data_IF_355017725594
#
_entry.id   IF_355017725594
#
_cell.length_a   1.000
_cell.length_b   1.000
_cell.length_c   1.000
_cell.angle_alpha   90.00
_cell.angle_beta   90.00
_cell.angle_gamma   90.00
#
_symmetry.space_group_name_H-M   'P 1'
#
loop_
_entity.id
_entity.type
_entity.pdbx_description
1 polymer ?
#
# COMPACT_ATOMS: atom_id res chain seq x y z
N UNK A 1 12.08 4.09 -8.16
CA UNK A 1 10.88 4.82 -7.88
C UNK A 1 10.03 4.42 -8.30
N UNK A 2 8.70 4.74 -7.89
CA UNK A 2 7.35 3.72 -8.18
C UNK A 2 6.64 5.56 -8.67
N UNK A 3 5.88 4.90 -10.14
CA UNK A 3 5.93 5.43 -11.38
C UNK A 3 4.22 6.56 -10.11
N UNK A 4 3.74 6.08 -9.15
CA UNK A 4 2.64 6.32 -9.09
C UNK A 4 3.02 7.31 -7.55
N UNK A 5 3.79 8.09 -6.78
CA UNK A 5 4.39 9.19 -6.19
C UNK A 5 4.15 8.50 -4.72
N UNK A 6 4.27 6.87 -4.58
CA UNK A 6 3.88 5.84 -3.07
C UNK A 6 5.53 6.33 -2.72
N UNK A 7 5.39 6.00 -1.42
CA UNK A 7 6.82 6.41 -0.57
C UNK A 7 6.87 5.12 0.50
N UNK A 8 7.59 5.08 0.67
CA UNK A 8 7.78 3.58 2.28
C UNK A 8 6.92 4.69 3.22
N UNK A 9 6.30 3.81 3.83
CA UNK A 9 5.39 3.65 5.15
C UNK A 9 4.43 4.54 4.30
N UNK A 10 3.54 4.59 3.21
CA UNK A 10 2.10 4.50 3.14
C UNK A 10 1.48 3.27 2.84
N UNK A 11 0.35 3.61 3.20
CA UNK A 11 -0.42 3.03 4.34
C UNK A 11 -1.66 2.15 2.62
N UNK A 12 -1.40 1.11 2.02
CA UNK A 12 -2.59 0.18 1.56
C UNK A 12 -3.38 -0.81 2.17
N UNK A 13 -4.04 -1.56 1.50
CA UNK A 13 -4.77 -2.43 1.87
C UNK A 13 -4.90 -3.61 0.65
N UNK A 14 -4.35 -4.93 1.53
CA UNK A 14 -4.04 -6.14 1.12
C UNK A 14 -5.84 -6.57 -0.04
N UNK A 15 -6.14 -6.49 -1.36
CA UNK A 15 -7.65 -6.92 -1.52
C UNK A 15 -7.27 -8.05 -2.41
N UNK A 16 -6.38 -8.72 -2.29
CA UNK A 16 -5.98 -10.48 -2.80
C UNK A 16 -4.97 -10.94 -2.43
N UNK A 17 -5.23 -12.23 -1.68
CA UNK A 17 -3.53 -12.65 -1.74
C UNK A 17 -3.20 -13.98 -2.48
N UNK A 18 -2.49 -14.29 -3.26
CA UNK A 18 -1.94 -15.69 -4.13
C UNK A 18 -2.22 -16.82 -3.30
N UNK A 19 -2.46 -17.81 -3.91
CA UNK A 19 -2.09 -18.93 -3.36
C UNK A 19 -0.76 -19.47 -2.60
N UNK A 20 0.33 -19.03 -3.01
CA UNK A 20 1.46 -19.06 -1.96
C UNK A 20 1.82 -18.53 -1.20
N UNK A 21 0.67 -17.64 -0.70
CA UNK A 21 0.81 -16.49 0.75
C UNK A 21 1.86 -15.95 0.52
N UNK A 22 2.65 -15.23 -0.02
CA UNK A 22 3.61 -14.81 -0.76
C UNK A 22 3.90 -13.42 -1.03
N UNK A 23 2.76 -13.38 -1.94
CA UNK A 23 2.48 -12.03 -3.15
C UNK A 23 0.85 -12.01 -2.77
N UNK A 24 0.98 -10.37 -2.71
CA UNK A 24 -0.63 -9.60 -2.65
C UNK A 24 -0.95 -9.03 -3.52
N UNK A 25 -1.86 -8.46 -3.61
CA UNK A 25 -2.45 -7.17 -4.49
C UNK A 25 -3.28 -6.20 -3.68
N UNK A 26 -2.50 -4.94 -3.54
CA UNK A 26 -2.28 -4.01 -2.40
C UNK A 26 -2.82 -2.65 -3.16
N UNK A 27 -3.97 -2.21 -2.52
CA UNK A 27 -4.52 -1.04 -3.10
C UNK A 27 -3.75 0.10 -2.50
N UNK A 28 -3.44 1.27 -2.90
CA UNK A 28 -3.78 2.61 -2.49
C UNK A 28 -4.34 3.52 -2.75
N UNK A 29 -4.88 4.46 -1.80
CA UNK A 29 -6.07 5.34 -1.99
C UNK A 29 -5.57 6.39 -1.04
N UNK A 30 -6.36 7.06 -1.75
CA UNK A 30 -6.45 9.11 -0.94
C UNK A 30 -7.30 8.92 -0.05
N UNK A 31 -7.21 10.04 0.82
CA UNK A 31 -7.96 10.16 1.94
C UNK A 31 -9.37 10.42 1.48
N UNK A 32 -9.86 11.23 -0.01
CA UNK A 32 -11.21 10.88 -0.52
C UNK A 32 -11.37 9.25 -1.21
N UNK A 33 -11.02 8.01 -0.74
CA UNK A 33 -10.89 6.77 -1.55
C UNK A 33 -10.86 6.90 -2.58
N UNK A 34 -10.08 7.86 -3.79
CA UNK A 34 -9.72 7.17 -5.02
C UNK A 34 -8.67 6.52 -4.72
N UNK A 35 -8.28 5.70 -5.87
CA UNK A 35 -7.73 4.35 -6.28
C UNK A 35 -6.13 5.44 -6.80
N UNK A 36 -5.36 5.03 -6.05
CA UNK A 36 -4.08 5.43 -6.51
C UNK A 36 -3.22 4.38 -7.43
N UNK A 37 -3.29 3.28 -7.18
CA UNK A 37 -2.90 2.14 -7.37
C UNK A 37 -3.19 0.87 -7.49
N UNK A 38 -2.83 -0.15 -7.50
CA UNK A 38 -2.85 -1.51 -7.49
C UNK A 38 -1.72 -1.91 -7.84
N UNK A 39 -1.20 -2.51 -6.78
CA UNK A 39 0.43 -3.58 -6.90
C UNK A 39 0.56 -4.35 -6.42
N UNK A 40 1.19 -5.61 -7.46
CA UNK A 40 1.66 -6.70 -6.84
C UNK A 40 2.75 -6.97 -6.10
N UNK A 41 2.57 -7.04 -5.03
CA UNK A 41 4.07 -6.77 -4.16
C UNK A 41 3.65 -8.30 -3.39
N UNK A 42 5.52 -8.33 -2.90
CA UNK A 42 5.56 -9.41 -2.30
C UNK A 42 5.62 -9.26 -0.75
N UNK A 43 5.87 -10.48 0.17
CA UNK A 43 6.14 -10.10 1.59
C UNK A 43 7.17 -9.08 2.42
N UNK A 44 8.16 -8.97 1.53
CA UNK A 44 9.45 -8.17 1.91
C UNK A 44 8.97 -6.62 1.20
N UNK A 45 8.18 -6.18 0.26
CA UNK A 45 7.65 -5.25 0.19
C UNK A 45 6.74 -4.49 1.34
N UNK A 46 5.81 -5.25 2.14
CA UNK A 46 4.73 -5.32 2.79
C UNK A 46 5.28 -5.65 4.07
N UNK A 47 4.64 -4.53 5.06
CA UNK A 47 4.64 -4.91 6.53
C UNK A 47 3.15 -4.50 7.34
N UNK A 48 2.24 -5.70 7.79
CA UNK A 48 1.60 -5.37 8.27
C UNK A 48 1.23 -4.66 9.37
N UNK A 49 0.33 -4.02 9.49
CA UNK A 49 0.20 -2.97 10.44
C UNK A 49 -0.39 -3.73 11.94
N UNK A 50 0.13 -3.00 12.54
CA UNK A 50 0.00 -3.48 14.01
C UNK A 50 -1.01 -2.63 15.15
N UNK A 51 -1.72 -3.35 16.10
CA UNK A 51 -3.05 -2.87 16.75
C UNK A 51 -2.45 -1.94 17.49
N UNK A 52 -1.31 -1.07 17.54
CA UNK A 52 -0.84 -0.09 18.49
C UNK A 52 -0.30 1.23 17.93
N UNK A 53 -0.46 1.06 16.57
CA UNK A 53 -0.08 1.99 15.57
C UNK A 53 -0.40 3.16 14.84
N UNK A 54 -0.22 4.16 14.48
CA UNK A 54 -0.70 5.01 14.49
C UNK A 54 -0.66 5.45 12.91
N UNK A 55 -1.52 5.74 11.90
CA UNK A 55 -1.75 6.25 10.70
C UNK A 55 -1.16 7.26 10.69
N UNK A 56 -0.18 7.12 9.78
CA UNK A 56 0.69 8.71 9.29
C UNK A 56 0.02 9.23 8.17
N UNK A 57 -0.78 10.42 7.93
CA UNK A 57 -0.94 10.79 6.70
C UNK A 57 -0.06 12.14 6.05
N UNK A 58 0.24 12.23 4.56
CA UNK A 58 1.27 13.15 3.64
C UNK A 58 0.36 13.02 2.79
N UNK A 59 0.44 14.50 2.27
CA UNK A 59 -0.30 14.49 0.63
C UNK A 59 0.41 13.89 -0.32
N UNK A 60 0.03 13.60 -1.00
CA UNK A 60 0.03 12.66 -2.26
C UNK A 60 1.01 13.93 -3.32
N UNK A 61 2.16 13.26 -3.62
CA UNK A 61 2.63 14.31 -4.79
C UNK A 61 2.79 13.41 -5.85
N UNK A 62 1.84 13.49 -6.83
CA UNK A 62 2.13 12.74 -8.45
C UNK A 62 3.71 12.72 -8.90
N UNK A 63 4.10 11.39 -9.72
CA UNK A 63 5.44 11.41 -9.90
C UNK A 63 6.07 12.26 -11.35
#
# INVERSE_FOLDING_TARGET
MDDHGLKKDDVGVIVHQYQDGQTYEVEFVTGEGETVAVLTLTKNDVRLMRRREILHVRELTPA
#
